data_IF_937459507951
#
_entry.id   IF_937459507951
#
_cell.length_a   1.000
_cell.length_b   1.000
_cell.length_c   1.000
_cell.angle_alpha   90.00
_cell.angle_beta   90.00
_cell.angle_gamma   90.00
#
_symmetry.space_group_name_H-M   'P 1'
#
loop_
_entity.id
_entity.type
_entity.pdbx_description
1 polymer ?
#
# COMPACT_ATOMS: atom_id res chain seq x y z
N UNK A 1 -64.89 -0.40 -2.71
CA UNK A 1 -64.50 -0.28 -3.97
C UNK A 1 -63.04 0.81 -3.80
N UNK A 2 -61.55 0.56 -3.87
CA UNK A 2 -60.79 0.75 -3.96
C UNK A 2 -60.06 0.67 -5.16
N UNK A 3 -59.50 1.47 -6.02
CA UNK A 3 -59.00 0.96 -7.45
C UNK A 3 -57.67 0.72 -6.68
N UNK A 4 -57.61 -0.33 -7.66
CA UNK A 4 -56.45 -1.27 -7.45
C UNK A 4 -55.51 -0.07 -8.91
N UNK A 5 -53.88 0.17 -8.50
CA UNK A 5 -53.05 0.69 -9.02
C UNK A 5 -52.57 -0.45 -9.98
N UNK A 6 -52.37 -0.48 -10.70
CA UNK A 6 -51.62 -1.87 -11.79
C UNK A 6 -50.25 -1.00 -11.57
N UNK A 7 -49.15 -2.20 -12.02
CA UNK A 7 -47.62 -1.82 -11.69
C UNK A 7 -47.60 -1.33 -13.25
N UNK A 8 -46.35 -0.36 -13.50
CA UNK A 8 -45.97 0.54 -14.56
C UNK A 8 -44.72 -0.21 -14.54
N UNK A 9 -44.68 -0.91 -15.97
CA UNK A 9 -43.34 -1.66 -16.43
C UNK A 9 -42.54 -0.85 -17.51
N UNK A 10 -42.74 0.25 -17.28
CA UNK A 10 -41.50 1.00 -17.87
C UNK A 10 -40.03 0.62 -17.66
N UNK A 11 -39.37 -0.18 -18.54
CA UNK A 11 -37.83 -0.90 -18.70
C UNK A 11 -36.90 0.59 -18.10
N UNK A 12 -36.14 0.13 -17.22
CA UNK A 12 -35.02 0.95 -16.70
C UNK A 12 -34.42 0.92 -18.17
N UNK A 13 -33.69 2.39 -18.36
CA UNK A 13 -32.61 2.61 -19.79
C UNK A 13 -31.57 1.75 -19.01
N UNK A 14 -31.28 0.67 -19.98
CA UNK A 14 -29.86 -0.35 -20.00
C UNK A 14 -29.06 0.38 -19.78
N UNK A 15 -28.17 -0.36 -18.73
CA UNK A 15 -26.69 0.48 -18.31
C UNK A 15 -26.14 0.39 -20.19
N UNK A 16 -25.55 1.74 -19.82
CA UNK A 16 -24.45 1.99 -21.07
C UNK A 16 -23.45 1.52 -20.85
N UNK A 17 -23.20 -0.02 -21.81
CA UNK A 17 -21.36 -0.53 -21.48
C UNK A 17 -20.73 0.32 -21.79
N UNK A 18 -19.51 0.55 -21.29
CA UNK A 18 -18.65 1.58 -21.25
C UNK A 18 -17.88 0.20 -22.01
N UNK A 19 -17.60 0.33 -23.69
CA UNK A 19 -17.11 -0.20 -24.44
C UNK A 19 -15.24 0.24 -23.78
N UNK A 20 -14.47 0.09 -22.62
CA UNK A 20 -12.99 0.12 -22.10
C UNK A 20 -12.36 -1.22 -23.12
N UNK A 21 -11.10 0.08 -23.56
CA UNK A 21 -10.13 -0.56 -24.60
C UNK A 21 -9.89 -1.36 -23.95
N UNK A 22 -9.41 -2.67 -25.15
CA UNK A 22 -8.87 -4.08 -24.68
C UNK A 22 -7.07 -3.51 -23.95
N UNK A 23 -7.23 -2.34 -23.83
CA UNK A 23 -5.52 -2.11 -23.75
C UNK A 23 -5.30 -0.34 -22.84
N UNK A 24 -4.91 -0.65 -21.37
CA UNK A 24 -5.15 1.18 -21.02
C UNK A 24 -3.73 1.36 -20.43
N UNK A 25 -3.30 2.36 -21.15
CA UNK A 25 -1.83 2.74 -20.34
C UNK A 25 -2.21 3.55 -19.83
N UNK A 26 -2.03 3.25 -18.02
CA UNK A 26 -1.95 4.68 -16.80
C UNK A 26 -0.92 4.93 -17.00
N UNK A 27 -0.61 6.37 -15.92
CA UNK A 27 1.11 6.51 -15.41
C UNK A 27 -0.20 7.23 -14.32
N UNK A 28 0.68 7.28 -13.02
CA UNK A 28 0.86 7.90 -11.63
C UNK A 28 0.58 9.25 -11.51
N UNK A 29 0.85 10.24 -12.42
CA UNK A 29 1.14 11.15 -12.21
C UNK A 29 0.23 11.93 -11.84
N UNK A 30 -0.70 11.80 -11.69
CA UNK A 30 -2.10 12.62 -10.53
C UNK A 30 -2.66 11.81 -9.22
N UNK A 31 -1.84 10.15 -9.25
CA UNK A 31 -2.41 9.52 -8.12
C UNK A 31 -2.20 10.43 -6.57
N UNK A 32 -3.21 10.22 -5.71
CA UNK A 32 -2.73 10.88 -4.39
C UNK A 32 -1.50 10.31 -3.54
N UNK A 33 -1.45 8.77 -4.13
CA UNK A 33 -0.54 7.78 -3.53
C UNK A 33 1.39 8.29 -3.32
N UNK A 34 1.09 9.21 -5.02
CA UNK A 34 2.12 10.22 -4.47
C UNK A 34 2.88 10.56 -3.69
N UNK A 35 1.84 10.99 -2.97
CA UNK A 35 2.43 11.69 -1.37
C UNK A 35 2.33 11.16 -0.11
N UNK A 36 2.55 9.21 -0.45
CA UNK A 36 1.95 8.74 0.49
C UNK A 36 3.54 7.99 0.79
N UNK A 37 3.74 7.49 1.84
CA UNK A 37 4.29 6.22 2.52
C UNK A 37 3.97 4.86 2.39
N UNK A 38 2.61 4.83 3.04
CA UNK A 38 2.33 3.97 3.60
C UNK A 38 0.05 4.19 3.20
N UNK A 39 -0.14 3.56 3.04
CA UNK A 39 -1.69 2.98 2.69
C UNK A 39 -2.15 2.17 3.09
N UNK A 40 -3.22 1.46 3.84
CA UNK A 40 -3.62 0.28 4.24
C UNK A 40 -5.23 0.58 4.53
N UNK A 41 -5.66 -0.74 3.68
CA UNK A 41 -7.51 -0.58 3.99
C UNK A 41 -7.48 -1.24 5.51
N UNK A 42 -7.19 -2.19 6.25
CA UNK A 42 -7.40 -2.13 6.99
C UNK A 42 -6.19 -1.46 8.34
N UNK A 43 -5.19 -2.45 9.12
CA UNK A 43 -4.37 -2.01 9.78
C UNK A 43 -3.05 -1.67 9.59
N UNK A 44 -2.34 -1.00 10.20
CA UNK A 44 -1.14 -0.43 10.19
C UNK A 44 -0.54 -1.02 11.92
N UNK A 45 0.46 -1.87 11.73
CA UNK A 45 1.25 -2.19 12.92
C UNK A 45 2.70 -1.40 12.65
N UNK A 46 3.13 -0.14 12.62
CA UNK A 46 4.22 0.00 12.50
C UNK A 46 5.46 0.49 13.90
N UNK A 47 6.59 0.32 13.88
CA UNK A 47 7.39 0.78 14.54
C UNK A 47 8.77 1.32 14.27
N UNK A 48 7.96 1.77 13.13
CA UNK A 48 9.30 2.61 11.80
C UNK A 48 9.57 4.10 12.56
N UNK A 49 10.68 4.13 13.07
CA UNK A 49 11.56 5.60 13.34
C UNK A 49 10.74 6.38 13.12
N UNK A 50 10.68 7.06 11.47
CA UNK A 50 9.90 7.99 11.06
C UNK A 50 9.40 7.27 9.86
N UNK A 51 8.16 8.22 9.44
CA UNK A 51 7.49 8.33 8.00
C UNK A 51 7.45 9.20 7.23
N UNK A 52 8.33 9.50 6.07
CA UNK A 52 8.56 10.92 5.54
C UNK A 52 7.47 11.47 4.94
N UNK A 53 6.07 10.92 4.79
CA UNK A 53 5.03 11.95 3.71
C UNK A 53 4.02 11.00 4.33
N UNK A 54 2.91 11.55 4.12
CA UNK A 54 1.69 10.76 4.46
C UNK A 54 1.32 9.47 4.71
N UNK A 55 0.69 9.06 5.25
CA UNK A 55 -0.13 8.02 5.80
C UNK A 55 -1.72 7.81 5.94
N UNK A 56 -2.02 7.09 4.97
CA UNK A 56 -3.74 6.06 5.61
C UNK A 56 -3.95 4.76 5.48
N UNK A 57 -4.27 4.87 6.74
CA UNK A 57 -4.77 3.59 7.71
C UNK A 57 -6.42 3.75 7.79
N UNK A 58 -7.19 2.55 7.17
CA UNK A 58 -8.74 2.69 6.75
C UNK A 58 -9.25 2.14 8.17
N UNK A 59 -8.38 1.25 9.04
CA UNK A 59 -8.81 0.60 10.27
C UNK A 59 -7.61 1.15 11.44
N UNK A 60 -7.28 0.25 11.88
CA UNK A 60 -6.30 0.52 13.31
C UNK A 60 -4.82 0.79 13.01
N UNK A 61 -4.70 1.81 13.33
CA UNK A 61 -3.27 2.09 13.75
C UNK A 61 -2.80 2.05 14.86
N UNK A 62 -1.32 1.39 14.79
CA UNK A 62 -0.78 0.91 15.95
C UNK A 62 0.54 1.17 16.30
N UNK A 63 1.26 2.01 17.11
CA UNK A 63 2.51 1.70 17.46
C UNK A 63 3.02 0.72 18.26
N UNK A 64 3.65 -0.44 18.21
CA UNK A 64 3.83 -1.21 19.09
C UNK A 64 5.15 -1.34 20.21
N UNK A 65 6.01 -0.43 19.69
CA UNK A 65 7.28 -0.64 21.10
C UNK A 65 7.11 0.51 21.73
N UNK A 66 6.30 1.45 21.90
CA UNK A 66 6.07 2.28 22.72
C UNK A 66 7.04 3.80 23.41
N UNK A 67 7.82 3.82 22.03
CA UNK A 67 8.38 4.82 21.68
C UNK A 67 7.80 5.69 20.74
N UNK A 68 8.23 7.09 21.09
CA UNK A 68 7.21 7.59 19.77
C UNK A 68 7.95 7.31 17.96
N UNK A 69 7.09 7.70 17.44
CA UNK A 69 7.32 7.58 16.09
C UNK A 69 6.75 8.99 15.48
N UNK A 70 7.84 9.57 14.65
CA UNK A 70 7.40 10.60 13.31
C UNK A 70 6.54 10.59 12.74
N UNK A 71 5.48 11.16 11.88
CA UNK A 71 4.96 10.87 10.68
C UNK A 71 4.74 12.64 10.47
N UNK A 72 5.94 13.11 9.04
CA UNK A 72 6.02 14.45 8.96
C UNK A 72 4.97 14.85 7.64
N UNK A 73 4.09 13.53 7.10
CA UNK A 73 3.21 13.91 6.55
C UNK A 73 1.55 14.37 7.58
N UNK A 74 0.53 14.36 6.53
CA UNK A 74 -0.71 14.37 7.18
C UNK A 74 -0.95 12.51 7.31
N UNK A 75 -1.57 12.25 8.75
CA UNK A 75 -1.93 11.09 9.08
C UNK A 75 -3.86 10.58 8.78
N UNK A 76 -4.48 9.99 8.24
CA UNK A 76 -5.47 9.45 8.04
C UNK A 76 -5.77 8.47 8.51
N UNK A 77 -6.20 8.00 9.46
CA UNK A 77 -6.58 6.87 10.28
C UNK A 77 -8.34 6.22 10.65
N UNK A 78 -8.42 5.20 10.61
CA UNK A 78 -9.85 4.63 10.71
C UNK A 78 -9.75 4.47 12.44
N UNK A 79 -9.05 3.98 13.27
CA UNK A 79 -8.88 3.98 14.73
C UNK A 79 -7.56 4.27 15.44
N UNK A 80 -7.17 4.90 16.62
CA UNK A 80 -5.75 4.69 17.68
C UNK A 80 -6.13 3.54 18.07
N UNK A 81 -4.85 2.51 18.00
CA UNK A 81 -5.01 1.79 19.10
C UNK A 81 -4.95 2.51 20.65
N UNK A 82 -5.65 1.68 21.75
CA UNK A 82 -6.08 1.95 23.08
C UNK A 82 -4.55 2.29 23.60
N UNK A 83 -3.94 3.64 24.06
CA UNK A 83 -2.68 4.25 24.53
C UNK A 83 -1.59 4.39 23.45
N UNK A 84 -1.98 4.66 22.03
CA UNK A 84 -0.85 4.74 21.56
C UNK A 84 -0.39 6.20 21.32
N UNK A 85 -1.61 6.63 21.51
CA UNK A 85 -2.22 8.48 20.92
C UNK A 85 -1.26 8.91 21.17
N UNK A 86 0.45 9.20 22.45
CA UNK A 86 1.35 9.44 22.99
C UNK A 86 2.23 8.87 22.65
N UNK A 87 2.39 7.61 21.24
CA UNK A 87 3.32 7.36 20.77
C UNK A 87 3.72 7.72 19.54
N UNK A 88 2.90 8.59 18.93
CA UNK A 88 2.28 9.44 17.23
C UNK A 88 3.34 10.30 17.54
N UNK A 89 3.83 11.40 16.76
CA UNK A 89 4.45 12.98 16.99
C UNK A 89 3.88 13.20 15.18
N UNK A 90 2.38 13.50 15.27
CA UNK A 90 2.04 13.92 13.96
C UNK A 90 2.27 15.38 13.33
N UNK A 91 3.58 15.28 12.37
CA UNK A 91 4.19 16.53 12.57
C UNK A 91 2.80 17.90 11.33
N UNK A 92 2.46 17.20 10.45
CA UNK A 92 1.38 17.89 10.12
C UNK A 92 -0.17 17.42 10.02
N UNK A 93 -0.42 17.00 11.57
CA UNK A 93 -1.87 16.56 11.76
C UNK A 93 -1.78 15.24 11.30
N UNK A 94 -3.42 14.90 11.69
CA UNK A 94 -3.86 13.70 11.68
C UNK A 94 -5.65 13.77 12.13
N UNK A 95 -6.39 13.30 10.71
CA UNK A 95 -7.73 13.09 10.19
C UNK A 95 -7.98 11.80 10.98
N UNK A 96 -9.16 11.71 12.16
CA UNK A 96 -9.92 10.71 12.52
C UNK A 96 -10.69 9.76 10.95
N UNK A 97 -11.01 9.27 10.51
CA UNK A 97 -12.05 8.68 9.49
C UNK A 97 -13.20 9.07 9.56
N UNK A 98 -13.78 8.74 10.67
CA UNK A 98 -15.10 8.59 11.31
C UNK A 98 -15.81 9.99 11.26
N UNK A 99 -14.98 11.04 11.26
CA UNK A 99 -14.99 12.64 10.98
C UNK A 99 -15.05 12.97 9.54
N UNK A 100 -15.24 12.16 8.60
CA UNK A 100 -15.43 12.14 7.08
C UNK A 100 -16.31 11.45 6.35
N UNK A 101 -17.09 11.84 5.72
CA UNK A 101 -18.27 11.05 4.87
C UNK A 101 -16.90 10.30 3.94
N UNK A 102 -17.29 9.22 3.43
CA UNK A 102 -16.73 8.26 2.44
C UNK A 102 -16.35 9.11 1.02
N UNK A 103 -17.35 9.76 1.07
CA UNK A 103 -16.77 10.37 -0.47
C UNK A 103 -15.85 11.34 -0.45
N UNK A 104 -14.97 12.05 0.73
CA UNK A 104 -14.04 12.79 1.10
C UNK A 104 -12.77 12.20 1.75
N UNK A 105 -12.75 10.71 1.24
CA UNK A 105 -11.45 10.11 1.95
C UNK A 105 -10.90 10.73 0.59
N UNK A 106 -9.16 11.11 1.09
CA UNK A 106 -8.05 11.22 0.12
C UNK A 106 -7.87 9.70 -0.74
N UNK A 107 -8.36 8.47 -0.47
CA UNK A 107 -7.52 7.61 -0.43
C UNK A 107 -8.89 7.25 -1.49
N UNK A 108 -9.46 6.49 -2.85
CA UNK A 108 -9.98 5.30 -3.05
C UNK A 108 -9.43 4.25 -2.87
N UNK A 109 -9.55 3.32 -1.57
CA UNK A 109 -8.57 2.32 -1.81
C UNK A 109 -8.92 1.08 -2.95
N UNK A 110 -10.32 0.96 -3.33
CA UNK A 110 -10.89 0.22 -4.61
C UNK A 110 -10.26 0.07 -5.75
N UNK A 111 -9.92 1.13 -6.09
CA UNK A 111 -9.18 1.75 -7.04
C UNK A 111 -7.67 0.91 -7.36
N UNK A 112 -6.64 0.75 -6.14
CA UNK A 112 -5.77 -0.21 -5.96
C UNK A 112 -6.06 -1.39 -5.83
N UNK A 113 -7.08 -2.04 -5.43
CA UNK A 113 -7.83 -3.31 -5.66
C UNK A 113 -7.89 -4.13 -7.49
N UNK A 114 -8.75 -2.56 -8.30
CA UNK A 114 -8.92 -3.14 -9.02
C UNK A 114 -7.40 -2.89 -9.81
N UNK A 115 -6.68 -1.92 -10.05
CA UNK A 115 -5.58 -1.79 -10.38
C UNK A 115 -4.39 -3.73 -10.38
N UNK A 116 -4.21 -3.92 -9.07
CA UNK A 116 -3.71 -4.91 -8.64
C UNK A 116 -4.28 -6.22 -9.41
N UNK A 117 -5.33 -6.54 -9.94
CA UNK A 117 -5.58 -7.62 -10.67
C UNK A 117 -5.81 -7.00 -12.21
N UNK A 118 -5.39 -5.44 -12.78
CA UNK A 118 -5.70 -5.71 -14.14
C UNK A 118 -4.05 -5.13 -14.56
N UNK A 119 -3.22 -4.68 -13.71
CA UNK A 119 -1.68 -4.55 -14.26
C UNK A 119 -1.12 -5.58 -14.97
N UNK A 120 -0.37 -5.62 -15.73
CA UNK A 120 0.28 -6.43 -16.17
C UNK A 120 1.59 -5.99 -15.91
N UNK A 121 2.59 -7.42 -15.86
CA UNK A 121 4.05 -7.24 -16.26
C UNK A 121 4.83 -6.24 -17.24
N UNK A 122 5.38 -5.61 -16.70
CA UNK A 122 6.42 -4.66 -18.09
C UNK A 122 7.69 -4.41 -17.50
N UNK A 123 8.78 -5.22 -18.08
CA UNK A 123 10.13 -4.30 -17.39
C UNK A 123 10.80 -3.94 -18.32
N UNK A 124 10.60 -3.45 -19.35
CA UNK A 124 11.30 -2.65 -20.67
C UNK A 124 10.44 -1.40 -20.74
N UNK A 125 10.85 -0.35 -19.76
CA UNK A 125 9.74 1.09 -19.98
C UNK A 125 11.06 1.94 -20.36
N UNK A 126 10.74 2.90 -20.54
CA UNK A 126 11.28 4.06 -20.73
C UNK A 126 12.24 4.42 -19.70
N UNK A 127 13.37 5.26 -19.42
CA UNK A 127 14.20 5.21 -18.50
C UNK A 127 14.18 4.17 -17.16
N UNK A 128 14.69 3.07 -17.78
CA UNK A 128 14.08 1.86 -16.66
C UNK A 128 13.63 1.56 -15.63
N UNK A 129 12.23 2.07 -16.16
CA UNK A 129 10.80 1.42 -15.38
C UNK A 129 10.91 0.19 -15.65
N UNK A 130 10.52 -0.65 -14.49
CA UNK A 130 9.68 -2.37 -14.08
C UNK A 130 8.62 -2.42 -13.52
N UNK A 131 7.44 -3.22 -13.67
CA UNK A 131 6.61 -3.73 -13.51
C UNK A 131 6.71 -5.58 -13.07
N UNK A 132 6.54 -6.09 -11.97
CA UNK A 132 6.76 -7.17 -11.73
C UNK A 132 5.38 -7.83 -11.02
N UNK A 133 4.39 -8.65 -11.57
CA UNK A 133 3.29 -9.21 -11.01
C UNK A 133 3.70 -10.51 -10.26
N UNK A 134 3.28 -10.53 -9.26
CA UNK A 134 3.83 -11.92 -8.51
C UNK A 134 1.98 -12.48 -8.09
N UNK A 135 1.70 -13.34 -8.56
CA UNK A 135 0.32 -13.71 -8.52
C UNK A 135 0.41 -15.65 -7.45
N UNK A 136 1.66 -15.91 -6.58
CA UNK A 136 1.46 -17.21 -6.03
C UNK A 136 2.32 -16.29 -4.42
N UNK A 137 2.50 -16.89 -3.52
CA UNK A 137 2.96 -16.75 -2.41
C UNK A 137 4.31 -17.63 -2.64
N UNK A 138 4.99 -17.18 -1.96
CA UNK A 138 6.63 -17.39 -1.82
C UNK A 138 6.75 -18.57 -1.07
N UNK A 139 7.14 -19.85 -1.05
CA UNK A 139 7.36 -21.25 -0.43
C UNK A 139 7.52 -20.97 0.66
N UNK A 140 8.49 -20.32 0.81
CA UNK A 140 9.50 -20.01 2.45
C UNK A 140 10.29 -18.66 2.08
N UNK A 141 10.33 -18.35 3.62
CA UNK A 141 10.86 -16.68 3.42
C UNK A 141 10.58 -15.58 3.14
N UNK A 142 11.25 -14.56 3.25
CA UNK A 142 11.19 -13.12 2.53
C UNK A 142 11.48 -12.96 1.51
N UNK A 143 10.39 -12.06 0.29
CA UNK A 143 11.41 -11.45 -0.66
C UNK A 143 12.40 -10.43 -0.36
N UNK A 144 13.75 -10.23 -0.93
CA UNK A 144 14.51 -9.02 -1.44
C UNK A 144 14.24 -8.98 -3.01
N UNK A 145 14.63 -7.55 -2.87
CA UNK A 145 15.20 -7.25 -4.50
C UNK A 145 15.70 -7.92 -5.51
N UNK A 146 16.95 -8.78 -4.81
CA UNK A 146 17.34 -9.33 -5.85
C UNK A 146 16.57 -10.54 -6.22
N UNK A 147 15.25 -11.01 -6.10
CA UNK A 147 14.19 -11.53 -6.50
C UNK A 147 13.55 -11.33 -7.68
N UNK A 148 13.91 -10.30 -8.07
CA UNK A 148 13.30 -9.29 -9.21
C UNK A 148 14.28 -8.14 -9.69
N UNK A 149 15.03 -8.06 -9.20
CA UNK A 149 15.99 -7.01 -10.08
C UNK A 149 17.44 -7.11 -10.40
N UNK A 150 18.03 -8.43 -9.78
CA UNK A 150 19.44 -8.56 -9.94
C UNK A 150 20.50 -8.00 -9.38
N UNK A 151 21.15 -7.48 -10.54
CA UNK A 151 22.73 -6.69 -9.91
C UNK A 151 21.78 -5.27 -10.33
N UNK A 152 20.39 -4.86 -10.43
CA UNK A 152 20.45 -3.37 -10.85
C UNK A 152 19.10 -3.51 -9.43
N UNK A 153 19.54 -3.99 -8.86
CA UNK A 153 18.98 -3.54 -7.21
C UNK A 153 19.46 -2.61 -6.42
N UNK A 154 18.85 -1.53 -6.13
CA UNK A 154 18.86 -0.27 -5.59
C UNK A 154 17.83 0.22 -4.58
N UNK A 155 18.60 0.37 -2.81
CA UNK A 155 17.64 1.16 -1.78
C UNK A 155 16.93 1.80 -2.41
N UNK A 156 17.58 3.05 -2.98
CA UNK A 156 17.21 3.95 -3.12
C UNK A 156 16.32 3.95 -4.81
N UNK A 157 15.65 3.51 -5.10
CA UNK A 157 14.98 3.06 -6.35
C UNK A 157 14.60 4.41 -7.21
N UNK A 158 13.96 5.38 -6.59
CA UNK A 158 13.35 6.77 -7.10
C UNK A 158 11.96 6.31 -7.79
N UNK A 159 11.17 5.60 -7.44
CA UNK A 159 9.98 5.15 -7.86
C UNK A 159 10.34 4.55 -9.40
N UNK A 160 11.13 3.69 -9.35
CA UNK A 160 11.62 3.13 -10.74
C UNK A 160 10.86 1.68 -11.05
N UNK A 161 10.70 1.13 -9.56
CA UNK A 161 10.22 0.10 -9.85
C UNK A 161 9.39 -0.41 -8.67
N UNK A 162 7.75 -1.00 -9.35
CA UNK A 162 6.55 -1.47 -8.99
C UNK A 162 6.90 -3.01 -8.82
N UNK A 163 6.19 -3.47 -7.62
CA UNK A 163 5.86 -4.91 -7.48
C UNK A 163 4.51 -5.08 -7.24
N UNK A 164 3.98 -5.60 -7.78
CA UNK A 164 2.29 -5.93 -7.79
C UNK A 164 2.13 -7.52 -6.98
N UNK A 165 1.70 -7.28 -6.00
CA UNK A 165 0.99 -8.67 -5.60
C UNK A 165 -0.52 -9.03 -5.02
N UNK A 166 -0.52 -10.53 -5.78
CA UNK A 166 -2.68 -10.53 -6.33
C UNK A 166 -2.72 -11.64 -5.53
N UNK A 167 -1.99 -12.00 -4.36
CA UNK A 167 -2.57 -13.13 -3.80
C UNK A 167 -3.22 -12.62 -2.03
N UNK A 168 -3.84 -13.29 -1.53
CA UNK A 168 -4.13 -12.74 -0.28
C UNK A 168 -3.45 -13.24 0.89
N UNK A 169 -2.69 -13.71 1.25
CA UNK A 169 -1.46 -14.27 2.14
C UNK A 169 -0.51 -13.28 2.88
N UNK A 170 0.00 -13.43 3.91
CA UNK A 170 1.33 -12.96 3.95
C UNK A 170 2.25 -12.53 3.37
N UNK A 171 2.94 -11.35 3.02
CA UNK A 171 3.98 -11.42 2.30
C UNK A 171 5.03 -10.56 3.28
N UNK A 172 6.01 -11.69 3.12
CA UNK A 172 7.24 -10.52 3.95
C UNK A 172 8.26 -9.87 2.94
N UNK A 173 8.74 -8.52 3.13
CA UNK A 173 10.05 -8.17 2.50
C UNK A 173 11.18 -7.98 3.79
N UNK A 174 12.47 -8.15 2.58
CA UNK A 174 13.53 -7.95 4.16
C UNK A 174 14.30 -6.97 2.70
N UNK A 175 15.70 -6.41 3.17
CA UNK A 175 16.93 -6.21 2.96
C UNK A 175 18.01 -7.54 2.05
N UNK A 176 18.36 -6.91 1.22
CA UNK A 176 19.02 -8.04 0.30
C UNK A 176 20.15 -8.62 1.28
N UNK A 177 20.52 -10.11 1.17
CA UNK A 177 21.77 -10.73 1.90
C UNK A 177 22.85 -9.74 2.09
N UNK A 178 23.21 -8.72 1.14
CA UNK A 178 24.53 -7.74 1.34
C UNK A 178 23.77 -6.36 1.65
N UNK A 179 23.24 -6.29 2.06
CA UNK A 179 22.43 -5.12 3.01
C UNK A 179 21.84 -4.03 2.30
N UNK A 180 21.59 -4.22 1.24
CA UNK A 180 20.34 -3.25 0.61
C UNK A 180 18.99 -3.09 0.89
N UNK A 181 18.77 -2.07 1.23
CA UNK A 181 17.51 -1.91 1.67
C UNK A 181 16.32 -2.01 0.38
N UNK A 182 15.05 -1.92 0.95
CA UNK A 182 14.00 -1.95 0.32
C UNK A 182 13.97 -0.93 -0.77
N UNK A 183 13.75 -1.26 -2.10
CA UNK A 183 13.63 -0.08 -2.58
C UNK A 183 12.26 0.31 -3.53
N UNK A 184 11.73 -0.67 -4.30
CA UNK A 184 10.69 -0.93 -4.81
C UNK A 184 9.10 -0.10 -4.18
N UNK A 185 8.48 0.83 -5.01
CA UNK A 185 7.10 0.38 -4.82
C UNK A 185 6.29 -1.08 -4.44
N UNK A 186 5.88 -0.80 -3.45
CA UNK A 186 4.36 -1.86 -3.61
C UNK A 186 3.05 -1.95 -3.68
N UNK A 187 2.62 -2.42 -4.48
CA UNK A 187 1.18 -3.06 -4.72
C UNK A 187 0.44 -4.17 -4.38
N UNK A 188 0.35 -4.64 -2.83
CA UNK A 188 -0.67 -5.57 -2.16
C UNK A 188 -1.85 -5.95 -1.82
N UNK A 189 -2.88 -4.73 -2.15
CA UNK A 189 -3.97 -4.42 -1.93
C UNK A 189 -4.76 -5.56 -0.86
N UNK A 190 -4.57 -7.22 -0.98
CA UNK A 190 -5.07 -8.28 -0.50
C UNK A 190 -4.15 -8.47 0.62
N UNK A 191 -3.30 -8.43 0.33
CA UNK A 191 -2.11 -9.11 1.39
C UNK A 191 -1.58 -8.40 2.41
N UNK A 192 -1.35 -8.85 3.65
CA UNK A 192 -0.36 -8.39 4.77
C UNK A 192 0.87 -8.57 4.55
N UNK A 193 1.36 -7.24 4.37
CA UNK A 193 2.67 -6.64 4.05
C UNK A 193 3.51 -6.86 5.22
N UNK A 194 4.32 -7.67 5.52
CA UNK A 194 5.49 -7.40 6.63
C UNK A 194 7.02 -6.94 6.03
N UNK A 195 7.06 -5.96 6.18
CA UNK A 195 8.69 -5.48 6.18
C UNK A 195 9.45 -5.47 7.41
N UNK A 196 10.72 -6.28 7.20
CA UNK A 196 11.76 -6.86 8.40
C UNK A 196 12.53 -6.39 8.06
N UNK A 197 13.65 -6.21 9.10
CA UNK A 197 15.22 -5.85 8.63
C UNK A 197 15.85 -4.86 7.48
N UNK A 198 14.65 -3.98 7.00
CA UNK A 198 14.63 -3.24 6.06
C UNK A 198 16.24 -2.33 5.29
N UNK A 199 15.98 -1.62 7.06
CA UNK A 199 16.75 -0.53 7.24
C UNK A 199 15.64 0.33 7.24
N UNK A 200 15.57 0.88 5.65
CA UNK A 200 14.16 1.62 5.27
C UNK A 200 13.42 0.90 3.67
N UNK A 201 12.35 1.51 3.53
CA UNK A 201 11.56 1.44 2.41
C UNK A 201 11.81 2.83 1.83
N UNK A 202 12.16 2.70 0.18
CA UNK A 202 12.35 3.90 -0.43
C UNK A 202 10.84 4.08 -1.13
N UNK A 203 10.14 3.35 -1.80
CA UNK A 203 9.01 3.12 -2.40
C UNK A 203 7.70 3.31 -1.51
N UNK A 204 6.65 3.67 -1.66
CA UNK A 204 5.04 3.99 -1.25
C UNK A 204 4.83 2.44 -1.27
N UNK A 205 4.12 2.09 0.15
CA UNK A 205 3.76 0.84 0.25
C UNK A 205 2.32 0.64 0.39
N UNK A 206 1.31 0.09 -0.53
CA UNK A 206 -0.04 0.13 -0.51
C UNK A 206 -0.51 -1.83 -0.49
N UNK A 207 -1.21 -1.87 0.79
CA UNK A 207 -1.67 -3.04 1.66
C UNK A 207 -2.92 -3.14 1.85
N UNK A 208 -3.61 -4.51 2.17
CA UNK A 208 -4.27 -4.54 3.13
C UNK A 208 -4.24 -4.10 4.35
N UNK A 209 -3.13 -5.07 5.03
CA UNK A 209 -2.73 -4.62 6.16
C UNK A 209 -1.11 -4.53 6.26
N UNK A 210 -0.53 -3.48 7.15
CA UNK A 210 0.89 -3.49 7.34
C UNK A 210 1.68 -3.55 8.58
N UNK A 211 2.51 -4.60 8.31
CA UNK A 211 3.40 -4.73 9.97
C UNK A 211 4.84 -4.44 9.84
N UNK A 212 5.39 -3.74 10.47
CA UNK A 212 6.83 -4.01 10.99
C UNK A 212 7.68 -4.82 12.03
N UNK A 213 6.42 -5.36 12.64
CA UNK A 213 6.60 -6.62 13.89
C UNK A 213 6.58 -7.52 13.25
N UNK A 214 7.11 -8.69 14.08
CA UNK A 214 6.67 -9.80 13.33
C UNK A 214 6.68 -10.98 14.28
N UNK A 215 5.60 -11.18 14.35
CA UNK A 215 4.76 -12.89 14.59
C UNK A 215 3.23 -13.11 13.94
N UNK A 216 3.13 -14.18 13.61
CA UNK A 216 1.94 -14.74 13.02
C UNK A 216 0.78 -15.12 14.22
N UNK A 217 1.36 -15.28 15.13
CA UNK A 217 0.44 -15.73 16.18
C UNK A 217 1.30 -14.56 18.03
N UNK A 218 1.51 -13.31 17.24
CA UNK A 218 2.17 -12.85 18.46
C UNK A 218 2.83 -12.61 19.52
N UNK A 219 4.32 -12.43 19.70
CA UNK A 219 5.10 -12.57 20.89
C UNK A 219 6.38 -11.96 20.88
N UNK A 220 6.68 -11.59 19.14
CA UNK A 220 8.46 -11.48 19.07
C UNK A 220 8.30 -10.06 18.70
N UNK A 221 8.35 -9.33 19.40
CA UNK A 221 8.24 -7.76 19.32
C UNK A 221 9.67 -7.38 19.29
N UNK A 222 10.78 -7.79 19.49
CA UNK A 222 12.40 -7.73 18.91
C UNK A 222 12.91 -7.30 17.52
N UNK A 223 11.59 -7.45 16.43
CA UNK A 223 12.13 -6.49 15.27
C UNK A 223 12.75 -5.41 15.36
N UNK A 224 13.97 -5.23 14.57
CA UNK A 224 14.55 -3.77 14.34
C UNK A 224 13.77 -3.20 13.90
N UNK A 225 12.36 -2.71 13.46
CA UNK A 225 10.98 -2.06 13.09
C UNK A 225 11.70 -0.38 13.74
N UNK A 226 12.60 -0.33 14.83
CA UNK A 226 12.77 1.06 15.77
C UNK A 226 13.90 1.82 14.77
N UNK A 227 14.63 1.01 13.85
CA UNK A 227 15.46 1.39 12.93
C UNK A 227 15.06 1.74 11.47
N UNK A 228 13.76 1.46 10.96
CA UNK A 228 13.04 1.39 9.77
C UNK A 228 12.22 2.35 9.40
N UNK A 229 12.63 2.93 8.27
CA UNK A 229 12.25 4.12 7.95
C UNK A 229 11.01 3.79 6.52
N UNK A 230 10.12 4.93 6.38
CA UNK A 230 9.19 4.93 4.64
C UNK A 230 9.57 6.09 4.55
N UNK A 231 9.89 6.51 3.16
CA UNK A 231 10.45 7.35 2.62
C UNK A 231 8.72 7.93 1.58
N UNK A 232 8.52 6.89 0.98
CA UNK A 232 7.46 7.34 -0.22
C UNK A 232 7.61 7.60 -1.08
N UNK A 233 8.66 7.31 -2.26
CA UNK A 233 8.83 7.71 -3.87
C UNK A 233 8.17 6.19 -4.18
N UNK A 234 6.75 6.94 -4.83
CA UNK A 234 6.13 6.08 -5.62
C UNK A 234 6.22 6.06 -6.65
N UNK A 235 5.90 4.56 -7.34
CA UNK A 235 6.68 4.46 -8.65
C UNK A 235 5.91 5.37 -9.62
N UNK A 236 6.71 6.10 -10.95
CA UNK A 236 6.67 7.50 -11.36
C UNK A 236 6.06 6.75 -13.32
N UNK A 237 6.21 5.56 -13.63
CA UNK A 237 6.42 4.82 -14.71
C UNK A 237 5.02 4.54 -15.24
N UNK A 238 5.06 4.01 -16.46
CA UNK A 238 3.94 4.19 -17.57
C UNK A 238 3.28 2.91 -16.33
N UNK A 239 2.30 2.18 -16.79
CA UNK A 239 1.14 0.94 -16.07
C UNK A 239 0.34 0.55 -17.83
N UNK A 240 0.47 -0.94 -18.19
CA UNK A 240 0.10 -1.73 -18.54
C UNK A 240 -1.32 -2.16 -18.35
N UNK A 241 -2.53 -2.15 -18.55
CA UNK A 241 -3.72 -3.04 -17.80
C UNK A 241 -4.25 -3.25 -19.05
N UNK A 242 -5.19 -4.54 -18.37
CA UNK A 242 -6.35 -5.26 -19.31
C UNK A 242 -7.60 -4.76 -19.01
#
# INVERSE_FOLDING_TARGET
>A
MTPSQSPTNSPSKADVAISIPAYLVLIFDNDPAKEYSLITKEYARSSAHDVYTKMFVGGELKNPKGDSIAVDGHVYYGSLHAGSANTWNFNAGSTHLATLSPENYPIDFGYYEWLALNIQQGTSYANGRKVFVVDMPRASGCYDMYDFLDGDAQGYDLGKTLIVFTYSDTLCLTETHDGRQWGPSVLAPFATVRLTEAGFSDGTIIAKRFSTVGGLGGSNWNSKGGELQLHGKMYDGPLDCV
#
